data_IF_432556327977
#
_entry.id   IF_432556327977
#
_cell.length_a   1.000
_cell.length_b   1.000
_cell.length_c   1.000
_cell.angle_alpha   90.00
_cell.angle_beta   90.00
_cell.angle_gamma   90.00
#
_symmetry.space_group_name_H-M   'P 1'
#
loop_
_entity.id
_entity.type
_entity.pdbx_description
1 polymer ?
#
# COMPACT_ATOMS: atom_id res chain seq x y z
N UNK A 1 -15.32 13.45 -5.16
CA UNK A 1 -14.63 14.05 -6.59
C UNK A 1 -13.30 13.33 -6.50
N UNK A 2 -12.69 14.30 -5.99
CA UNK A 2 -11.05 14.77 -5.49
C UNK A 2 -10.02 13.47 -5.46
N UNK A 3 -10.59 13.15 -3.97
CA UNK A 3 -10.04 11.71 -4.10
C UNK A 3 -9.71 10.81 -4.70
N UNK A 4 -10.57 10.30 -5.92
CA UNK A 4 -11.20 9.30 -7.11
C UNK A 4 -9.81 9.98 -8.10
N UNK A 5 -9.82 11.38 -8.26
CA UNK A 5 -8.86 11.37 -9.46
C UNK A 5 -7.32 11.25 -8.83
N UNK A 6 -7.62 11.90 -7.52
CA UNK A 6 -5.87 11.51 -6.79
C UNK A 6 -5.41 9.98 -6.93
N UNK A 7 -6.40 9.30 -6.58
CA UNK A 7 -6.10 7.40 -6.79
C UNK A 7 -5.69 7.45 -8.08
N UNK A 8 -6.14 7.64 -9.13
CA UNK A 8 -5.79 7.78 -10.69
C UNK A 8 -4.47 8.54 -10.66
N UNK A 9 -3.85 9.47 -10.31
CA UNK A 9 -2.39 9.34 -10.08
C UNK A 9 -1.81 8.78 -9.44
N UNK A 10 -1.95 8.18 -8.39
CA UNK A 10 -1.15 6.91 -7.50
C UNK A 10 -1.64 5.75 -7.95
N UNK A 11 -1.88 5.46 -9.09
CA UNK A 11 -1.67 4.35 -10.09
C UNK A 11 -1.12 4.59 -11.39
N UNK A 12 -1.10 5.58 -11.07
CA UNK A 12 0.29 5.91 -12.57
C UNK A 12 1.59 6.15 -12.36
N UNK A 13 1.92 6.29 -10.46
CA UNK A 13 2.96 6.21 -10.09
C UNK A 13 3.04 4.50 -9.93
N UNK A 14 2.63 3.55 -9.57
CA UNK A 14 2.44 2.54 -9.21
C UNK A 14 3.07 1.68 -10.83
N UNK A 15 2.13 2.42 -11.82
CA UNK A 15 2.21 1.38 -13.30
C UNK A 15 4.13 2.08 -13.58
N UNK A 16 4.14 3.01 -13.36
CA UNK A 16 5.30 3.70 -13.76
C UNK A 16 6.89 3.04 -13.08
N UNK A 17 6.36 2.73 -11.84
CA UNK A 17 7.63 1.70 -11.31
C UNK A 17 7.61 0.56 -11.25
N UNK A 18 6.53 -0.38 -11.82
CA UNK A 18 6.86 -1.54 -12.33
C UNK A 18 7.07 -1.21 -13.92
N UNK A 19 6.90 -0.19 -14.43
CA UNK A 19 7.49 -0.21 -15.67
C UNK A 19 9.17 -0.12 -15.62
N UNK A 20 9.60 0.83 -15.07
CA UNK A 20 10.95 1.19 -14.97
C UNK A 20 11.94 0.23 -14.42
N UNK A 21 11.62 -0.87 -13.68
CA UNK A 21 12.48 -2.10 -13.47
C UNK A 21 12.38 -3.01 -14.05
N UNK A 22 11.61 -3.00 -15.55
CA UNK A 22 11.09 -4.05 -16.19
C UNK A 22 12.35 -4.71 -17.07
N UNK A 23 13.57 -3.64 -17.38
CA UNK A 23 14.54 -3.67 -18.21
C UNK A 23 15.99 -4.45 -17.55
N UNK A 24 15.64 -4.99 -16.72
CA UNK A 24 16.88 -6.32 -16.15
C UNK A 24 16.41 -7.70 -16.14
N UNK A 25 17.40 -8.46 -16.71
CA UNK A 25 17.52 -10.14 -17.03
C UNK A 25 16.22 -10.90 -17.20
N UNK A 26 16.33 -11.41 -18.28
CA UNK A 26 15.66 -12.89 -18.62
C UNK A 26 16.94 -13.68 -17.72
N UNK A 27 16.18 -14.80 -17.08
CA UNK A 27 17.08 -15.65 -15.95
C UNK A 27 15.97 -16.36 -15.37
N UNK A 28 15.01 -17.62 -16.34
CA UNK A 28 14.20 -18.34 -14.97
C UNK A 28 12.71 -18.24 -15.34
N UNK A 29 12.51 -19.65 -15.05
CA UNK A 29 11.00 -19.78 -15.66
C UNK A 29 10.17 -19.48 -14.25
N UNK A 30 10.31 -18.62 -13.27
CA UNK A 30 9.52 -18.26 -11.84
C UNK A 30 8.88 -16.78 -12.03
N UNK A 31 7.70 -17.09 -11.95
CA UNK A 31 6.98 -15.19 -12.16
C UNK A 31 7.36 -14.54 -10.88
N UNK A 32 8.20 -13.76 -11.09
CA UNK A 32 8.10 -12.55 -10.39
C UNK A 32 7.28 -11.95 -9.23
N UNK A 33 6.77 -12.02 -8.13
CA UNK A 33 6.01 -11.85 -7.15
C UNK A 33 5.75 -10.38 -6.70
N UNK A 34 5.27 -9.59 -6.86
CA UNK A 34 4.87 -8.28 -5.70
C UNK A 34 4.20 -8.47 -5.37
N UNK A 35 4.33 -7.70 -3.91
CA UNK A 35 3.10 -7.47 -2.89
C UNK A 35 2.86 -6.01 -3.01
N UNK A 36 1.75 -5.49 -3.07
CA UNK A 36 1.28 -4.46 -2.98
C UNK A 36 0.23 -4.20 -1.63
N UNK A 37 0.87 -3.15 -0.37
CA UNK A 37 0.03 -3.42 0.93
C UNK A 37 -0.57 -1.89 0.89
N UNK A 38 -2.17 -2.18 0.63
CA UNK A 38 -2.58 -0.79 0.93
C UNK A 38 -2.84 -0.72 3.04
N UNK A 39 -2.35 0.12 3.18
CA UNK A 39 -2.80 0.81 5.42
C UNK A 39 -4.37 1.39 4.85
N UNK A 40 -4.53 0.91 6.01
CA UNK A 40 -5.89 1.45 6.47
C UNK A 40 -6.88 0.64 7.56
N UNK A 41 -7.62 1.34 8.32
CA UNK A 41 -8.73 0.70 8.96
C UNK A 41 -10.05 -0.39 8.38
N UNK A 42 -10.40 -0.91 9.45
CA UNK A 42 -11.45 -2.11 9.16
C UNK A 42 -12.12 -1.46 9.84
N UNK A 43 -14.03 -1.26 9.15
CA UNK A 43 -14.75 -0.80 9.65
C UNK A 43 -16.11 0.30 8.64
N UNK A 44 -16.92 -0.09 8.31
CA UNK A 44 -17.59 1.09 7.88
C UNK A 44 -17.27 2.62 7.98
N UNK A 45 -17.54 2.80 9.00
CA UNK A 45 -17.09 4.14 9.46
C UNK A 45 -15.47 4.40 8.70
N UNK A 46 -14.71 4.11 8.68
CA UNK A 46 -13.68 4.45 7.53
C UNK A 46 -13.62 3.99 6.29
N UNK A 47 -15.01 3.78 5.85
CA UNK A 47 -14.59 3.59 4.17
C UNK A 47 -14.86 5.19 3.36
N UNK A 48 -13.87 5.06 2.90
CA UNK A 48 -14.31 6.45 1.95
C UNK A 48 -13.14 7.82 2.74
N UNK A 49 -12.49 7.23 4.51
CA UNK A 49 -12.14 7.82 4.84
C UNK A 49 -10.71 8.40 4.49
N UNK A 50 -9.59 9.76 4.64
CA UNK A 50 -8.53 9.87 4.40
C UNK A 50 -7.49 8.56 4.14
N UNK A 51 -7.35 8.68 5.86
CA UNK A 51 -6.85 7.55 6.46
C UNK A 51 -6.93 6.18 5.83
N UNK A 52 -7.97 5.81 4.82
CA UNK A 52 -8.01 4.55 4.38
C UNK A 52 -7.56 4.75 2.86
N UNK A 53 -6.88 5.87 2.06
CA UNK A 53 -6.65 5.67 0.93
C UNK A 53 -5.52 4.74 0.60
N UNK A 54 -5.02 3.65 1.51
CA UNK A 54 -4.07 2.78 0.82
C UNK A 54 -4.80 1.83 0.73
N UNK A 55 -6.39 1.63 1.37
CA UNK A 55 -6.93 0.43 0.84
C UNK A 55 -7.78 1.25 -0.82
N UNK A 56 -8.04 1.76 -0.81
CA UNK A 56 -8.99 2.92 -1.32
C UNK A 56 -7.93 2.65 -3.13
N UNK A 57 -6.50 2.59 -2.95
CA UNK A 57 -5.67 2.89 -3.73
C UNK A 57 -5.32 0.97 -4.39
N UNK A 58 -5.33 -0.33 -3.70
CA UNK A 58 -5.43 -1.10 -3.93
C UNK A 58 -6.86 -1.90 -4.41
N UNK A 59 -7.63 -0.80 -4.16
CA UNK A 59 -9.22 -1.36 -4.74
C UNK A 59 -9.18 -0.86 -5.85
N UNK A 60 -8.76 0.58 -5.99
CA UNK A 60 -8.87 1.11 -7.22
C UNK A 60 -7.94 0.24 -8.73
N UNK A 61 -6.38 -0.50 -7.84
CA UNK A 61 -5.46 -1.02 -8.80
C UNK A 61 -6.58 -2.55 -9.30
N UNK A 62 -6.97 -3.41 -8.65
CA UNK A 62 -7.60 -4.37 -8.76
C UNK A 62 -8.77 -3.98 -9.84
N UNK A 63 -9.60 -2.53 -9.54
CA UNK A 63 -10.93 -2.51 -10.63
C UNK A 63 -10.17 -2.46 -11.87
N UNK A 64 -9.22 -1.98 -12.04
CA UNK A 64 -8.35 -1.26 -13.56
C UNK A 64 -7.93 -1.99 -14.30
N UNK A 65 -7.42 -3.46 -13.47
CA UNK A 65 -6.85 -4.42 -14.00
C UNK A 65 -7.85 -5.83 -14.06
N UNK A 66 -8.77 -5.68 -13.73
CA UNK A 66 -9.87 -6.77 -13.61
C UNK A 66 -9.84 -7.56 -12.82
N UNK A 67 -8.76 -7.63 -11.53
CA UNK A 67 -8.49 -8.82 -10.61
C UNK A 67 -9.89 -9.15 -10.18
N UNK A 68 -9.41 -10.38 -9.33
CA UNK A 68 -10.92 -11.23 -8.92
C UNK A 68 -11.19 -10.53 -7.78
N UNK A 69 -12.51 -10.60 -6.83
CA UNK A 69 -12.78 -10.17 -5.53
C UNK A 69 -11.62 -10.15 -4.78
N UNK A 70 -11.59 -9.05 -3.62
CA UNK A 70 -10.79 -9.73 -2.60
C UNK A 70 -11.37 -10.85 -1.61
N UNK A 71 -10.57 -11.76 -1.24
CA UNK A 71 -10.55 -12.75 -0.32
C UNK A 71 -10.33 -12.66 0.82
N UNK A 72 -10.93 -13.20 1.59
CA UNK A 72 -10.67 -13.68 3.13
C UNK A 72 -9.65 -14.23 3.77
N UNK A 73 -8.27 -13.74 4.40
CA UNK A 73 -7.28 -14.55 4.51
C UNK A 73 -6.48 -14.30 5.85
N UNK A 74 -5.68 -14.70 6.34
CA UNK A 74 -4.88 -15.00 7.45
C UNK A 74 -4.26 -13.21 7.39
N UNK A 75 -4.93 -12.37 8.15
CA UNK A 75 -4.00 -11.12 8.55
C UNK A 75 -4.70 -10.00 7.45
N UNK A 76 -5.96 -10.42 6.31
CA UNK A 76 -5.60 -9.64 5.78
C UNK A 76 -6.76 -10.00 4.70
N UNK A 77 -7.36 -8.99 3.54
CA UNK A 77 -8.02 -9.30 1.94
C UNK A 77 -7.08 -9.43 1.25
N UNK A 78 -6.97 -10.12 0.30
CA UNK A 78 -6.12 -10.24 -0.67
C UNK A 78 -6.66 -10.35 -1.91
N UNK A 79 -6.22 -10.25 -3.05
CA UNK A 79 -6.48 -10.43 -4.70
C UNK A 79 -4.96 -10.41 -5.71
N UNK A 80 -5.04 -11.39 -6.36
CA UNK A 80 -4.08 -11.11 -7.42
C UNK A 80 -4.58 -10.95 -9.10
N UNK A 81 -3.53 -10.41 -9.76
CA UNK A 81 -3.25 -10.28 -10.95
C UNK A 81 -2.27 -10.56 -11.90
N UNK A 82 -2.16 -10.78 -12.80
CA UNK A 82 -0.51 -10.46 -13.96
C UNK A 82 -0.81 -9.48 -14.58
N UNK A 83 0.83 -8.97 -14.99
CA UNK A 83 0.97 -7.67 -15.99
C UNK A 83 2.11 -7.93 -16.55
N UNK A 84 2.47 -7.65 -17.87
CA UNK A 84 3.73 -8.23 -18.16
C UNK A 84 4.44 -9.13 -17.60
N UNK A 85 3.96 -10.40 -17.47
CA UNK A 85 4.58 -11.79 -16.91
C UNK A 85 4.97 -11.61 -15.63
N UNK A 86 4.34 -10.77 -14.58
CA UNK A 86 4.60 -10.58 -13.04
C UNK A 86 3.34 -10.67 -12.35
N UNK A 87 3.21 -11.50 -11.11
CA UNK A 87 1.86 -11.43 -10.49
C UNK A 87 2.04 -10.11 -9.15
N UNK A 88 1.24 -9.64 -9.59
CA UNK A 88 0.98 -8.66 -8.54
C UNK A 88 0.12 -9.24 -6.96
N UNK A 89 0.11 -9.41 -6.11
CA UNK A 89 -0.66 -9.69 -5.06
C UNK A 89 -1.02 -8.10 -4.06
N UNK A 90 -1.87 -7.92 -3.98
CA UNK A 90 -2.40 -6.61 -3.17
C UNK A 90 -3.45 -7.16 -2.09
N UNK A 91 -2.97 -6.53 -0.81
CA UNK A 91 -3.55 -6.73 0.45
C UNK A 91 -3.82 -5.55 1.09
N UNK A 92 -4.87 -5.85 1.83
CA UNK A 92 -5.78 -4.89 2.89
C UNK A 92 -5.44 -5.69 3.85
N UNK A 93 -4.70 -5.07 4.74
CA UNK A 93 -4.56 -5.60 6.21
C UNK A 93 -5.73 -6.02 7.29
N UNK A 94 -6.24 -6.76 8.10
CA UNK A 94 -7.33 -7.08 9.00
C UNK A 94 -7.07 -6.76 10.58
N UNK A 95 -5.38 -6.67 10.34
CA UNK A 95 -5.16 -6.28 11.83
C UNK A 95 -5.20 -4.70 11.83
N UNK A 96 -5.16 -4.59 13.53
CA UNK A 96 -5.07 -3.00 13.77
C UNK A 96 -3.90 -2.44 13.21
N UNK A 97 -4.14 -0.90 12.90
CA UNK A 97 -3.14 -0.72 12.22
C UNK A 97 -1.49 -0.63 12.62
N UNK A 98 -1.32 -0.39 13.87
CA UNK A 98 0.01 -1.09 15.09
C UNK A 98 0.39 -2.30 15.10
N UNK A 99 -0.27 -2.79 14.06
CA UNK A 99 -0.14 -4.37 13.75
C UNK A 99 0.34 -4.87 12.78
N UNK A 100 0.01 -3.59 11.55
CA UNK A 100 -0.02 -4.23 10.08
C UNK A 100 1.36 -4.75 10.16
N UNK A 101 2.46 -4.94 10.44
CA UNK A 101 3.68 -5.75 10.14
C UNK A 101 3.19 -7.19 10.23
N UNK A 102 2.76 -7.54 11.01
CA UNK A 102 2.65 -9.15 11.12
C UNK A 102 1.42 -9.29 9.55
N UNK A 103 0.85 -8.98 8.95
CA UNK A 103 0.02 -8.83 7.91
C UNK A 103 0.97 -8.89 6.89
N UNK A 104 2.06 -7.70 6.94
CA UNK A 104 3.09 -7.91 5.92
C UNK A 104 4.13 -9.03 6.13
N UNK A 105 4.69 -9.49 6.95
CA UNK A 105 5.81 -10.56 7.18
C UNK A 105 5.21 -11.87 6.95
N UNK A 106 3.51 -11.94 7.38
CA UNK A 106 3.40 -13.36 6.89
C UNK A 106 3.23 -13.23 5.30
N UNK A 107 2.10 -12.52 4.83
CA UNK A 107 2.31 -12.53 3.48
C UNK A 107 3.21 -12.69 2.78
N UNK A 108 4.26 -12.06 2.93
CA UNK A 108 5.72 -12.16 2.76
C UNK A 108 6.34 -13.49 2.65
N UNK A 109 6.70 -14.08 3.80
CA UNK A 109 6.75 -15.76 3.84
C UNK A 109 5.86 -16.75 3.01
N UNK A 110 4.85 -16.37 3.04
CA UNK A 110 3.72 -17.16 2.17
C UNK A 110 3.81 -17.36 1.46
N UNK A 111 3.66 -16.29 0.32
CA UNK A 111 4.45 -16.02 -0.84
C UNK A 111 5.52 -15.99 -1.59
N UNK A 112 6.82 -16.17 -0.84
CA UNK A 112 8.27 -15.87 -0.99
C UNK A 112 8.61 -14.62 -1.52
N UNK A 113 7.73 -13.57 -1.32
CA UNK A 113 8.10 -12.59 -1.73
C UNK A 113 9.23 -11.85 -0.87
N UNK A 114 10.34 -11.55 -1.49
CA UNK A 114 11.83 -10.49 -0.77
C UNK A 114 11.12 -9.14 -0.77
N UNK A 115 11.66 -8.69 -0.25
CA UNK A 115 11.45 -7.18 0.72
C UNK A 115 11.50 -6.21 -0.37
N UNK A 116 12.52 -6.33 -1.68
CA UNK A 116 12.68 -5.20 -2.85
C UNK A 116 11.25 -5.53 -3.35
N UNK A 117 10.52 -6.32 -3.21
CA UNK A 117 8.99 -6.34 -4.24
C UNK A 117 8.20 -6.12 -3.56
N UNK A 118 8.18 -5.46 -1.74
CA UNK A 118 6.96 -4.84 -1.62
C UNK A 118 6.91 -3.95 -1.48
N UNK A 119 5.53 -3.01 -1.42
CA UNK A 119 5.23 -1.99 -1.60
C UNK A 119 4.51 -1.11 -0.44
N UNK A 120 4.33 -0.64 0.16
CA UNK A 120 3.32 -0.10 1.02
C UNK A 120 2.79 1.26 0.51
N UNK A 121 1.49 1.43 0.68
CA UNK A 121 0.80 2.42 0.58
C UNK A 121 0.42 3.12 1.75
N UNK A 122 0.34 4.19 1.74
CA UNK A 122 -0.12 4.68 3.31
C UNK A 122 -0.30 6.45 3.33
N UNK A 123 -1.67 6.50 4.09
CA UNK A 123 -1.66 8.22 4.08
C UNK A 123 -0.64 9.13 4.63
N UNK A 124 -0.28 10.50 4.51
CA UNK A 124 0.49 10.84 4.95
C UNK A 124 0.12 12.66 5.47
N UNK A 125 0.05 13.13 6.25
CA UNK A 125 -0.57 14.08 7.06
C UNK A 125 0.27 15.69 6.84
N UNK A 126 1.91 14.77 6.77
CA UNK A 126 3.00 15.99 6.64
C UNK A 126 2.90 16.52 4.97
N UNK A 127 1.96 15.52 3.74
CA UNK A 127 2.28 15.89 2.62
C UNK A 127 0.55 16.62 2.08
N UNK A 128 1.11 17.73 1.29
CA UNK A 128 -0.25 18.78 1.10
C UNK A 128 -1.02 17.73 -0.07
N UNK A 129 -2.60 17.86 0.41
CA UNK A 129 -3.67 16.90 -0.19
C UNK A 129 -3.62 16.38 -1.54
N UNK A 130 -3.36 15.23 -2.25
CA UNK A 130 -2.99 15.12 -3.30
C UNK A 130 -1.66 14.39 -3.75
N UNK A 131 -0.40 15.12 -3.08
CA UNK A 131 0.65 14.70 -3.19
C UNK A 131 0.95 13.60 -3.40
N UNK A 132 1.61 12.91 -4.03
CA UNK A 132 2.26 12.03 -3.85
C UNK A 132 3.45 11.28 -4.13
N UNK A 133 4.46 11.06 -2.99
CA UNK A 133 5.87 10.57 -2.67
C UNK A 133 6.35 9.36 -2.61
N UNK A 134 6.85 8.77 -3.70
CA UNK A 134 7.41 7.38 -3.78
C UNK A 134 8.76 7.20 -3.05
N UNK A 135 9.41 6.25 -1.92
CA UNK A 135 10.58 6.82 -1.63
C UNK A 135 10.46 4.94 -1.26
N UNK A 136 12.17 4.80 -1.55
CA UNK A 136 12.40 2.99 -1.34
C UNK A 136 12.70 2.73 -0.16
N UNK A 137 13.32 3.83 1.11
CA UNK A 137 13.46 3.76 2.39
C UNK A 137 13.08 5.04 2.95
N UNK A 138 13.18 5.00 4.16
CA UNK A 138 13.04 6.21 5.10
C UNK A 138 11.96 5.76 6.12
N UNK A 139 11.95 7.36 7.16
CA UNK A 139 11.33 6.80 8.59
C UNK A 139 9.89 6.56 8.43
N UNK A 140 9.09 6.43 9.28
CA UNK A 140 7.75 6.02 9.42
C UNK A 140 6.65 7.58 9.66
N UNK A 141 7.57 8.73 9.95
CA UNK A 141 7.43 10.46 9.90
C UNK A 141 5.66 10.20 11.14
N UNK A 142 5.75 9.54 11.99
CA UNK A 142 4.88 9.00 13.18
C UNK A 142 3.63 8.37 12.89
N UNK A 143 3.87 7.88 11.59
CA UNK A 143 2.58 6.89 11.26
C UNK A 143 2.78 5.13 11.94
N UNK A 144 2.06 4.84 12.81
CA UNK A 144 1.84 4.11 13.68
C UNK A 144 1.67 2.64 12.65
N UNK A 145 1.31 1.98 11.44
CA UNK A 145 1.25 1.04 10.60
C UNK A 145 3.22 0.84 10.20
N UNK A 146 3.73 2.06 9.64
CA UNK A 146 4.71 1.98 8.95
C UNK A 146 5.93 1.64 10.41
N UNK A 147 5.76 2.28 11.67
CA UNK A 147 6.16 2.22 12.88
C UNK A 147 6.68 0.78 13.08
N UNK A 148 5.25 -0.28 13.03
CA UNK A 148 5.32 -1.35 13.05
C UNK A 148 5.87 -2.28 12.65
N UNK A 149 5.59 -2.25 11.13
CA UNK A 149 6.30 -2.71 10.18
C UNK A 149 7.73 -2.68 9.91
N UNK A 150 8.10 -1.65 10.58
CA UNK A 150 9.71 -1.44 10.44
C UNK A 150 10.03 -1.94 11.73
N UNK A 151 9.63 -2.22 12.87
CA UNK A 151 9.95 -3.02 14.22
C UNK A 151 9.78 -4.46 13.57
N UNK A 152 8.93 -5.16 12.65
CA UNK A 152 8.61 -6.18 12.74
C UNK A 152 9.18 -6.95 11.60
N UNK A 153 9.96 -5.47 10.66
CA UNK A 153 10.86 -6.61 9.55
C UNK A 153 11.88 -6.14 10.12
N UNK A 154 12.48 -5.40 10.91
CA UNK A 154 13.80 -5.08 11.66
C UNK A 154 14.67 -4.25 10.43
N UNK A 155 14.02 -3.32 9.67
CA UNK A 155 14.35 -2.63 8.41
C UNK A 155 13.89 -0.97 8.46
N UNK A 156 13.92 -0.23 7.91
CA UNK A 156 13.26 0.76 7.12
C UNK A 156 13.24 0.78 5.41
N UNK A 157 14.08 -0.43 4.95
CA UNK A 157 14.50 0.08 3.51
C UNK A 157 13.54 -1.19 2.66
N UNK A 158 11.85 -0.90 2.47
CA UNK A 158 11.23 -0.73 1.75
C UNK A 158 10.20 0.52 1.09
N UNK A 159 10.09 -0.16 -0.11
CA UNK A 159 9.12 0.97 -0.55
C UNK A 159 7.95 1.15 -0.25
N UNK A 160 7.97 2.55 0.02
CA UNK A 160 6.19 3.26 0.33
C UNK A 160 6.07 4.27 -0.59
N UNK A 161 4.55 4.36 -1.41
CA UNK A 161 4.09 5.37 -1.80
C UNK A 161 3.28 6.09 -0.87
N UNK A 162 3.65 7.37 -0.47
CA UNK A 162 2.92 8.40 0.49
C UNK A 162 1.71 8.56 -0.21
N UNK A 163 0.52 9.14 0.32
CA UNK A 163 -0.64 9.59 -0.27
C UNK A 163 -0.11 11.46 0.70
N UNK A 164 -0.67 11.98 0.22
CA UNK A 164 -0.56 13.06 1.34
C UNK A 164 -2.02 13.65 1.44
N UNK A 165 -2.20 13.17 2.51
CA UNK A 165 -3.60 13.75 3.00
C UNK A 165 -3.69 15.20 3.95
N UNK A 166 -3.02 15.90 3.82
CA UNK A 166 -2.95 17.30 3.87
C UNK A 166 -2.82 17.59 6.45
N UNK A 167 -2.93 18.65 6.64
CA UNK A 167 -2.86 18.15 7.69
C UNK A 167 -3.59 19.88 7.98
N UNK A 168 -4.47 20.75 7.51
CA UNK A 168 -4.98 22.10 7.56
C UNK A 168 -6.63 21.29 8.34
N UNK A 169 -6.33 21.60 9.63
CA UNK A 169 -7.07 21.38 10.77
C UNK A 169 -6.99 22.09 11.82
N UNK A 170 -7.65 22.15 12.78
CA UNK A 170 -7.24 23.00 14.00
C UNK A 170 -6.72 21.89 14.84
N UNK A 171 -6.54 22.83 16.05
CA UNK A 171 -5.24 21.58 16.95
C UNK A 171 -6.85 20.58 17.69
N UNK A 172 -6.70 19.39 17.95
CA UNK A 172 -7.02 18.39 17.87
C UNK A 172 -8.76 18.20 17.44
N UNK A 173 -8.58 18.69 15.99
CA UNK A 173 -9.83 18.04 15.04
C UNK A 173 -9.09 17.36 13.88
N UNK A 174 -8.17 16.76 14.64
CA UNK A 174 -7.87 15.32 13.47
C UNK A 174 -8.49 14.46 13.01
N UNK A 175 -9.11 13.81 14.39
CA UNK A 175 -10.33 12.78 14.18
C UNK A 175 -11.43 13.42 12.77
N UNK A 176 -12.08 14.03 13.27
CA UNK A 176 -13.28 14.65 12.26
C UNK A 176 -12.67 15.27 10.70
N UNK A 177 -10.97 15.52 10.49
CA UNK A 177 -10.51 15.74 9.45
C UNK A 177 -9.88 14.48 8.27
N UNK A 178 -9.77 13.13 8.68
CA UNK A 178 -9.43 12.16 8.51
C UNK A 178 -10.33 10.69 8.48
#
# INVERSE_FOLDING_TARGET
MQIKADVQSALICINLRFSFYINELFYGNTMIKYLVVGLGNIGPEYHETRHNIGFMTVEALARINNAPPFMDGRYGFTTSFSIKGRQLILLKPSTFMNLSGLAVRYWMQKENIPLENVLIVVDDLALPFGTLRLKGKGSDAGHNGLKHIASTLGTQNYARLRFGIGNDFPRGGQIDYV
#
